data_IF_270839983232
#
_entry.id   IF_270839983232
#
_cell.length_a   1.000
_cell.length_b   1.000
_cell.length_c   1.000
_cell.angle_alpha   90.00
_cell.angle_beta   90.00
_cell.angle_gamma   90.00
#
_symmetry.space_group_name_H-M   'P 1'
#
loop_
_entity.id
_entity.type
_entity.pdbx_description
1 polymer ?
#
# COMPACT_ATOMS: atom_id res chain seq x y z
N UNK A 1 -7.81 11.93 1.22
CA UNK A 1 -8.58 10.55 1.78
C UNK A 1 -9.27 10.28 3.05
N UNK A 2 -10.15 9.72 2.87
CA UNK A 2 -11.18 9.27 3.58
C UNK A 2 -12.17 10.73 4.28
N UNK A 3 -12.69 11.03 3.31
CA UNK A 3 -13.12 12.60 3.38
C UNK A 3 -14.07 12.67 3.99
N UNK A 4 -14.94 11.36 3.85
CA UNK A 4 -16.56 11.23 4.93
C UNK A 4 -16.30 9.77 5.13
N UNK A 5 -16.92 9.42 5.95
CA UNK A 5 -17.07 7.75 6.56
C UNK A 5 -18.80 7.36 6.65
N UNK A 6 -19.11 6.67 6.63
CA UNK A 6 -18.57 5.38 6.94
C UNK A 6 -18.29 4.97 5.31
N UNK A 7 -18.48 5.41 4.28
CA UNK A 7 -18.18 4.53 2.20
C UNK A 7 -18.71 5.38 1.73
N UNK A 8 -18.30 6.62 1.84
CA UNK A 8 -18.25 8.10 0.65
C UNK A 8 -19.67 7.68 -0.01
N UNK A 9 -20.76 7.66 0.78
CA UNK A 9 -21.85 7.97 0.06
C UNK A 9 -22.01 8.80 -0.19
N UNK A 10 -23.09 9.59 -1.19
CA UNK A 10 -23.40 11.03 -2.05
C UNK A 10 -23.80 11.95 -0.98
N UNK A 11 -24.97 10.89 -0.26
CA UNK A 11 -25.97 11.88 0.56
C UNK A 11 -24.53 12.27 2.31
N UNK A 12 -23.54 11.79 2.16
CA UNK A 12 -23.15 12.56 3.18
C UNK A 12 -22.27 13.53 2.88
N UNK A 13 -21.62 13.59 2.18
CA UNK A 13 -20.89 14.46 1.49
C UNK A 13 -21.11 16.24 1.76
N UNK A 14 -22.58 16.66 1.77
CA UNK A 14 -22.94 17.84 2.71
C UNK A 14 -22.77 18.14 3.74
N UNK A 15 -23.27 17.46 4.68
CA UNK A 15 -23.53 17.31 6.27
C UNK A 15 -22.24 16.97 7.03
N UNK A 16 -21.22 16.20 6.43
CA UNK A 16 -19.97 15.77 6.97
C UNK A 16 -18.69 16.41 6.58
N UNK A 17 -18.46 17.05 5.23
CA UNK A 17 -17.58 17.80 4.20
C UNK A 17 -17.92 19.33 4.15
N UNK A 18 -18.93 19.34 2.81
CA UNK A 18 -19.10 20.80 2.60
C UNK A 18 -20.07 21.96 3.42
N UNK A 19 -20.39 21.42 4.20
CA UNK A 19 -21.23 22.25 5.37
C UNK A 19 -19.62 22.85 6.84
N UNK A 20 -19.21 21.37 7.36
CA UNK A 20 -18.45 22.04 8.13
C UNK A 20 -17.25 22.50 7.76
N UNK A 21 -17.02 22.37 6.62
CA UNK A 21 -15.51 23.18 6.51
C UNK A 21 -15.63 24.30 4.89
N UNK A 22 -17.14 24.75 5.23
CA UNK A 22 -17.89 25.67 4.01
C UNK A 22 -17.05 27.45 3.76
N UNK A 23 -16.32 27.45 5.09
CA UNK A 23 -15.71 28.82 5.24
C UNK A 23 -14.26 28.41 4.71
N UNK A 24 -13.26 27.58 4.85
CA UNK A 24 -12.10 26.83 5.05
C UNK A 24 -12.18 26.92 2.88
N UNK A 25 -13.17 26.19 2.48
CA UNK A 25 -12.87 25.41 1.23
C UNK A 25 -13.08 26.61 0.08
N UNK A 26 -13.49 27.86 0.24
CA UNK A 26 -13.59 29.14 0.05
C UNK A 26 -12.85 29.51 -0.33
N UNK A 27 -11.40 29.74 0.72
CA UNK A 27 -10.42 30.17 0.32
C UNK A 27 -9.32 29.98 0.10
N UNK A 28 -9.29 28.29 -0.30
CA UNK A 28 -8.11 27.33 -0.39
C UNK A 28 -8.76 26.80 -1.54
N UNK A 29 -7.97 25.85 -1.78
CA UNK A 29 -7.55 24.70 -3.40
C UNK A 29 -7.61 23.96 -2.61
N UNK A 30 -8.71 23.03 -2.78
CA UNK A 30 -8.60 21.72 -2.19
C UNK A 30 -7.82 20.48 -3.28
N UNK A 31 -7.05 19.61 -2.99
CA UNK A 31 -6.27 18.82 -3.93
C UNK A 31 -6.61 17.38 -3.25
N UNK A 32 -7.50 16.73 -3.13
CA UNK A 32 -8.05 16.08 -2.62
C UNK A 32 -7.62 14.75 -3.31
N UNK A 33 -7.52 13.40 -1.81
CA UNK A 33 -6.89 12.06 -2.48
C UNK A 33 -7.95 11.04 -2.19
N UNK A 34 -7.92 10.08 -2.83
CA UNK A 34 -9.18 8.70 -2.97
C UNK A 34 -8.71 7.95 -1.21
N UNK A 35 -9.37 7.63 -0.71
CA UNK A 35 -9.00 7.19 0.42
C UNK A 35 -10.36 5.49 0.33
N UNK A 36 -10.21 4.67 1.42
CA UNK A 36 -10.73 3.07 1.14
C UNK A 36 -11.76 3.55 1.56
N UNK A 37 -12.50 4.40 2.38
CA UNK A 37 -13.88 4.75 2.57
C UNK A 37 -14.55 5.74 1.64
N UNK A 38 -13.79 6.25 0.81
CA UNK A 38 -14.49 7.06 -0.44
C UNK A 38 -14.43 6.03 -1.62
N UNK A 39 -13.30 4.96 -1.68
CA UNK A 39 -13.59 4.55 -2.69
C UNK A 39 -14.39 3.16 -2.80
N UNK A 40 -14.98 2.85 -1.12
CA UNK A 40 -16.41 1.86 -0.82
C UNK A 40 -17.64 1.49 -1.66
N UNK A 41 -18.29 2.92 -1.58
CA UNK A 41 -19.52 3.24 -2.96
C UNK A 41 -19.03 3.36 -4.48
N UNK A 42 -19.59 2.73 -5.18
CA UNK A 42 -19.38 2.23 -6.57
C UNK A 42 -17.44 2.87 -7.17
N UNK A 43 -16.42 2.22 -6.11
CA UNK A 43 -15.27 2.31 -6.88
C UNK A 43 -15.24 4.27 -6.94
N UNK A 44 -15.47 4.67 -5.37
CA UNK A 44 -15.31 6.50 -5.14
C UNK A 44 -16.21 7.18 -6.77
N UNK A 45 -17.27 6.70 -7.17
CA UNK A 45 -18.02 7.52 -7.70
C UNK A 45 -18.47 8.73 -7.49
N UNK A 46 -18.97 9.08 -6.65
CA UNK A 46 -19.66 9.62 -5.51
C UNK A 46 -18.53 10.85 -5.21
N UNK A 47 -17.14 10.72 -4.76
CA UNK A 47 -16.16 11.35 -4.72
C UNK A 47 -15.89 11.88 -5.92
N UNK A 48 -16.09 11.25 -6.59
CA UNK A 48 -15.59 11.92 -8.22
C UNK A 48 -16.79 13.05 -8.68
N UNK A 49 -17.63 13.02 -8.59
CA UNK A 49 -19.84 14.24 -8.30
C UNK A 49 -19.18 15.13 -7.12
N UNK A 50 -18.50 15.06 -6.78
CA UNK A 50 -18.06 15.99 -5.49
C UNK A 50 -17.07 16.71 -5.52
N UNK A 51 -15.47 15.74 -6.16
CA UNK A 51 -14.35 16.99 -6.40
C UNK A 51 -14.14 16.63 -7.50
N UNK A 52 -13.65 17.83 -7.86
CA UNK A 52 -12.96 18.23 -9.82
C UNK A 52 -11.77 18.38 -9.57
N UNK A 53 -10.79 17.08 -9.98
CA UNK A 53 -9.27 17.23 -10.02
C UNK A 53 -8.79 17.20 -11.60
N UNK A 54 -7.43 17.53 -11.55
CA UNK A 54 -6.64 17.28 -12.99
C UNK A 54 -6.93 16.12 -13.38
N UNK A 55 -7.13 15.41 -14.83
CA UNK A 55 -7.76 14.21 -15.50
C UNK A 55 -6.20 14.19 -16.45
N UNK A 56 -4.93 14.35 -15.77
CA UNK A 56 -3.72 15.08 -16.42
C UNK A 56 -2.63 13.45 -16.68
N UNK A 57 -3.10 12.18 -16.43
CA UNK A 57 -2.88 10.86 -16.75
C UNK A 57 -3.69 10.15 -17.53
N UNK A 58 -2.73 8.93 -18.14
CA UNK A 58 -3.08 8.17 -19.14
C UNK A 58 -4.54 7.20 -19.04
N UNK A 59 -4.78 7.42 -17.80
CA UNK A 59 -6.56 7.04 -18.14
C UNK A 59 -7.56 8.16 -18.37
N UNK A 60 -7.31 9.55 -18.42
CA UNK A 60 -8.10 10.68 -18.44
C UNK A 60 -8.95 10.22 -17.07
N UNK A 61 -8.53 10.17 -15.80
CA UNK A 61 -9.55 9.81 -15.01
C UNK A 61 -9.16 11.06 -14.05
N UNK A 62 -9.89 11.22 -12.88
CA UNK A 62 -9.92 12.38 -12.34
C UNK A 62 -9.25 11.75 -10.46
N UNK A 63 -8.80 10.42 -10.52
CA UNK A 63 -8.70 9.25 -9.74
C UNK A 63 -7.26 9.53 -9.09
N UNK A 64 -6.20 9.71 -10.31
CA UNK A 64 -4.63 10.65 -9.96
C UNK A 64 -4.57 11.42 -10.68
N UNK A 65 -3.62 12.42 -10.58
CA UNK A 65 -2.95 12.98 -10.97
C UNK A 65 -1.66 14.18 -10.26
N UNK A 66 -1.38 15.14 -11.50
CA UNK A 66 0.06 15.81 -11.00
C UNK A 66 -0.37 17.11 -11.17
N UNK A 67 0.33 17.90 -10.37
CA UNK A 67 0.47 19.70 -10.48
C UNK A 67 1.80 20.49 -9.63
N UNK A 68 1.76 21.41 -10.26
CA UNK A 68 3.07 22.11 -9.69
C UNK A 68 2.33 23.30 -8.75
N UNK A 69 3.20 23.67 -7.41
CA UNK A 69 2.80 24.70 -6.79
C UNK A 69 3.97 25.46 -6.90
N UNK A 70 4.76 26.59 -6.77
CA UNK A 70 5.61 27.25 -6.72
C UNK A 70 6.70 26.54 -7.66
N UNK A 71 7.75 26.21 -6.78
CA UNK A 71 8.80 25.04 -6.88
C UNK A 71 8.81 23.70 -6.53
N UNK A 72 7.87 23.42 -6.38
CA UNK A 72 7.31 22.29 -5.92
C UNK A 72 6.33 21.23 -7.00
N UNK A 73 6.66 20.32 -7.33
CA UNK A 73 6.11 19.07 -8.31
C UNK A 73 4.79 18.34 -7.03
N UNK A 74 3.63 18.02 -7.65
CA UNK A 74 3.10 17.12 -6.45
C UNK A 74 2.37 16.24 -6.92
N UNK A 75 2.43 14.97 -6.89
CA UNK A 75 1.75 13.63 -7.75
C UNK A 75 0.75 13.30 -6.15
N UNK A 76 -0.70 13.32 -6.78
CA UNK A 76 -1.29 12.45 -5.83
C UNK A 76 -1.98 10.90 -6.63
N UNK A 77 -1.58 9.75 -6.27
CA UNK A 77 -1.78 8.63 -6.14
C UNK A 77 -3.13 8.15 -5.30
N UNK A 78 -4.13 7.63 -6.68
CA UNK A 78 -5.13 5.97 -6.04
C UNK A 78 -4.83 5.31 -5.85
N UNK A 79 -3.94 5.08 -4.26
CA UNK A 79 -3.96 3.49 -3.58
C UNK A 79 -4.77 2.53 -3.27
N UNK A 80 -5.53 3.00 -3.85
CA UNK A 80 -6.65 1.77 -3.97
C UNK A 80 -7.02 0.74 -5.15
N UNK A 81 -6.33 1.57 -6.20
CA UNK A 81 -6.08 1.17 -7.42
C UNK A 81 -4.96 -0.11 -7.58
N UNK A 82 -4.52 -0.77 -8.73
CA UNK A 82 -3.03 -0.95 -9.08
C UNK A 82 -1.81 -0.17 -8.95
N UNK A 83 -0.77 -0.53 -8.03
CA UNK A 83 0.06 0.48 -8.03
C UNK A 83 1.45 -0.46 -8.39
N UNK A 84 1.46 -1.53 -9.17
CA UNK A 84 2.18 -2.74 -10.18
C UNK A 84 2.52 -1.93 -10.56
N UNK A 85 4.19 -2.14 -10.92
CA UNK A 85 4.96 -2.00 -12.39
C UNK A 85 4.33 -2.35 -13.66
N UNK A 86 4.17 -1.77 -14.45
CA UNK A 86 3.46 -1.63 -15.90
C UNK A 86 2.04 -1.45 -15.61
N UNK A 87 1.07 -0.84 -14.70
CA UNK A 87 0.24 -0.55 -14.44
C UNK A 87 -0.08 0.81 -15.09
N UNK A 88 -1.16 1.46 -15.28
CA UNK A 88 -1.57 2.60 -15.99
C UNK A 88 -0.69 3.93 -15.19
N UNK A 89 -1.16 3.57 -13.66
CA UNK A 89 -0.79 4.87 -12.53
C UNK A 89 0.39 4.70 -12.28
N UNK A 90 1.63 3.11 -12.32
CA UNK A 90 2.59 3.04 -11.96
C UNK A 90 3.29 4.19 -13.35
N UNK A 91 2.97 3.23 -14.16
CA UNK A 91 3.87 4.15 -15.83
C UNK A 91 3.81 5.83 -15.61
N UNK A 92 2.23 6.16 -15.27
CA UNK A 92 1.96 7.46 -15.01
C UNK A 92 2.56 8.21 -14.29
N UNK A 93 3.20 7.61 -12.40
CA UNK A 93 4.10 7.97 -11.65
C UNK A 93 5.73 8.53 -12.33
N UNK A 94 5.89 6.97 -12.99
CA UNK A 94 7.19 7.18 -13.30
C UNK A 94 7.77 8.01 -14.48
N UNK A 95 6.72 8.37 -15.10
CA UNK A 95 6.96 9.28 -16.00
C UNK A 95 6.98 10.76 -15.64
N UNK A 96 6.06 10.99 -15.22
CA UNK A 96 5.52 12.59 -14.50
C UNK A 96 6.67 12.98 -13.24
N UNK A 97 7.38 12.12 -12.40
CA UNK A 97 8.26 12.48 -11.95
C UNK A 97 9.65 12.17 -12.70
N UNK A 98 9.86 11.63 -14.24
CA UNK A 98 11.07 11.72 -15.10
C UNK A 98 10.98 13.06 -15.64
N UNK A 99 10.03 14.17 -15.76
CA UNK A 99 9.22 14.63 -16.74
C UNK A 99 9.44 15.96 -16.08
N UNK A 100 9.77 16.31 -14.73
CA UNK A 100 9.43 17.51 -14.23
C UNK A 100 11.05 18.36 -13.78
N UNK A 101 11.27 19.39 -13.72
CA UNK A 101 12.47 20.05 -12.93
C UNK A 101 12.14 20.89 -12.09
N UNK A 102 10.98 20.81 -11.54
CA UNK A 102 10.60 21.17 -10.28
C UNK A 102 11.81 21.52 -8.81
N UNK A 103 11.85 21.75 -8.28
CA UNK A 103 12.80 21.82 -7.00
C UNK A 103 12.72 20.80 -5.97
N UNK A 104 11.19 20.66 -5.99
CA UNK A 104 11.15 20.22 -4.83
C UNK A 104 9.94 18.61 -5.04
N UNK A 105 9.93 17.54 -4.89
CA UNK A 105 8.89 16.46 -5.47
C UNK A 105 8.31 15.78 -4.11
N UNK A 106 6.91 15.82 -4.18
CA UNK A 106 6.05 15.60 -3.29
C UNK A 106 5.10 14.34 -3.96
N UNK A 107 4.90 13.37 -3.42
CA UNK A 107 3.76 12.56 -3.35
C UNK A 107 2.79 12.62 -2.32
N UNK A 108 1.34 12.15 -2.74
CA UNK A 108 0.47 11.59 -1.57
C UNK A 108 -0.66 10.93 -2.06
N UNK A 109 -0.66 10.40 -1.04
CA UNK A 109 -2.27 9.07 -1.52
C UNK A 109 -2.21 8.41 0.02
N UNK A 110 -3.52 7.73 -0.21
CA UNK A 110 -3.75 7.42 1.19
C UNK A 110 -3.41 6.29 2.11
N UNK A 111 -3.29 4.67 1.42
CA UNK A 111 -2.66 3.84 2.28
C UNK A 111 -0.83 3.89 2.61
N UNK A 112 -1.25 4.22 4.25
CA UNK A 112 0.12 3.97 4.75
C UNK A 112 1.23 2.83 4.03
N UNK A 113 2.42 3.15 4.22
CA UNK A 113 3.37 2.48 3.51
C UNK A 113 4.67 1.67 4.77
N UNK A 114 4.60 3.08 5.51
CA UNK A 114 6.20 2.86 6.84
C UNK A 114 4.97 3.38 7.83
N UNK A 115 4.59 2.27 8.92
CA UNK A 115 4.06 2.46 9.55
C UNK A 115 4.77 1.52 10.86
N UNK A 116 4.35 2.13 12.46
CA UNK A 116 4.48 1.26 14.17
C UNK A 116 3.05 1.02 14.28
N UNK A 117 2.01 1.54 13.39
CA UNK A 117 0.48 1.28 13.90
C UNK A 117 0.19 0.06 14.12
N UNK A 118 -1.16 -0.44 14.67
CA UNK A 118 -0.84 -1.45 14.83
C UNK A 118 -2.71 -1.69 14.44
N UNK A 119 -3.33 -0.96 14.10
CA UNK A 119 -4.17 -1.19 13.08
C UNK A 119 -4.60 -1.54 11.73
N UNK A 120 -3.60 -0.89 10.83
CA UNK A 120 -3.44 -1.28 9.49
C UNK A 120 -2.04 -1.58 9.56
N UNK A 121 -1.06 -0.43 9.95
CA UNK A 121 0.26 -1.06 9.68
C UNK A 121 0.91 -0.18 8.62
N UNK A 122 1.79 -1.25 8.15
CA UNK A 122 2.60 -1.02 6.61
C UNK A 122 1.90 -1.75 5.45
N UNK A 123 1.03 -1.12 4.65
CA UNK A 123 1.33 -1.74 3.30
C UNK A 123 2.08 -2.16 2.36
N UNK A 124 2.66 -3.55 2.78
CA UNK A 124 3.98 -4.18 2.22
C UNK A 124 4.27 -4.33 0.57
N UNK A 125 2.87 -4.48 -0.11
CA UNK A 125 2.77 -4.25 -1.34
C UNK A 125 3.06 -3.21 -2.26
N UNK A 126 2.10 -2.27 -1.41
CA UNK A 126 2.20 -0.84 -2.39
C UNK A 126 3.80 0.12 -1.90
N UNK A 127 4.34 -0.35 -0.65
CA UNK A 127 5.74 -0.22 -0.55
C UNK A 127 7.03 -0.98 -1.77
N UNK A 128 6.41 -2.17 -1.93
CA UNK A 128 7.42 -2.86 -2.75
C UNK A 128 7.17 -2.31 -4.59
N UNK A 129 6.58 -1.93 -4.46
CA UNK A 129 6.11 -1.11 -5.95
C UNK A 129 6.27 0.36 -6.28
N UNK A 130 6.35 0.91 -5.01
CA UNK A 130 6.33 2.43 -5.51
C UNK A 130 7.51 3.11 -4.61
N UNK A 131 7.90 2.46 -4.15
CA UNK A 131 9.35 2.71 -3.24
C UNK A 131 10.55 2.69 -4.20
N UNK A 132 10.73 2.38 -5.27
CA UNK A 132 11.85 2.12 -6.39
C UNK A 132 11.56 3.41 -7.27
N UNK A 133 10.36 4.22 -7.60
CA UNK A 133 10.42 4.89 -7.95
C UNK A 133 10.48 6.64 -7.50
N UNK A 134 10.31 6.21 -6.34
CA UNK A 134 10.14 7.25 -4.83
C UNK A 134 11.64 7.68 -5.08
N UNK A 135 12.72 6.16 -4.96
CA UNK A 135 13.80 6.25 -4.62
C UNK A 135 14.59 6.76 -6.10
N UNK A 136 14.41 6.10 -7.16
CA UNK A 136 14.51 6.43 -8.60
C UNK A 136 14.64 8.26 -9.35
N UNK A 137 13.43 8.91 -8.31
CA UNK A 137 13.56 9.64 -8.82
C UNK A 137 13.65 11.26 -8.81
N UNK A 138 14.00 10.76 -6.88
CA UNK A 138 14.35 11.34 -5.51
C UNK A 138 13.61 12.20 -4.72
N UNK A 139 12.32 11.49 -4.85
CA UNK A 139 10.94 12.13 -3.92
C UNK A 139 11.51 12.53 -2.22
N UNK A 140 10.93 13.53 -2.39
CA UNK A 140 11.17 14.56 -1.18
C UNK A 140 10.97 14.08 -0.06
N UNK A 141 9.45 13.40 0.24
CA UNK A 141 9.04 13.11 0.98
C UNK A 141 7.72 12.71 0.56
N UNK A 142 7.04 11.85 1.36
CA UNK A 142 5.82 11.31 0.79
C UNK A 142 4.75 10.96 1.89
N UNK A 143 3.59 11.67 1.75
CA UNK A 143 2.52 11.70 2.18
C UNK A 143 1.05 11.01 2.35
N UNK A 144 0.39 10.23 3.80
CA UNK A 144 -0.01 9.14 3.37
C UNK A 144 -0.93 9.30 4.70
N UNK A 145 -1.70 8.19 4.97
CA UNK A 145 -2.98 8.89 5.65
C UNK A 145 -3.08 7.21 6.41
N UNK A 146 -4.67 6.73 6.12
CA UNK A 146 -5.44 5.38 6.05
C UNK A 146 -4.91 5.42 8.09
N UNK A 147 -3.44 5.22 8.28
CA UNK A 147 -3.32 4.61 9.73
C UNK A 147 -3.72 6.46 10.60
N UNK A 148 -4.51 6.13 11.64
CA UNK A 148 -4.67 7.36 12.53
C UNK A 148 -4.12 7.86 13.30
N UNK A 149 -2.78 8.15 13.42
CA UNK A 149 -2.12 8.69 13.96
C UNK A 149 -0.82 9.64 13.29
N UNK A 150 0.31 10.19 13.95
CA UNK A 150 1.38 10.65 13.07
C UNK A 150 2.17 10.50 13.47
N UNK A 151 2.93 9.79 12.14
CA UNK A 151 4.08 9.09 12.01
C UNK A 151 5.25 9.35 11.23
N UNK A 152 6.15 10.20 11.21
CA UNK A 152 7.32 10.66 10.48
C UNK A 152 8.29 9.40 10.44
N UNK A 153 9.11 9.10 9.20
CA UNK A 153 10.38 8.35 9.44
C UNK A 153 11.97 9.54 9.47
N UNK A 154 12.81 8.38 9.79
CA UNK A 154 14.05 9.34 9.23
C UNK A 154 14.25 9.19 7.45
N UNK A 155 15.03 9.69 7.14
CA UNK A 155 14.84 9.65 5.58
C UNK A 155 15.67 8.33 5.20
N UNK A 156 15.01 7.06 4.31
CA UNK A 156 14.86 6.10 3.53
C UNK A 156 15.15 6.34 2.38
N UNK A 157 16.11 5.05 1.73
CA UNK A 157 16.32 4.45 0.31
C UNK A 157 16.55 3.17 0.64
N UNK A 158 16.01 2.32 -0.58
CA UNK A 158 15.80 0.80 -0.53
C UNK A 158 15.57 0.07 0.98
N UNK A 159 14.57 1.14 1.30
CA UNK A 159 13.93 0.69 2.73
C UNK A 159 15.33 0.62 3.75
N UNK A 160 15.95 1.31 3.61
CA UNK A 160 17.15 1.82 5.15
C UNK A 160 17.30 2.93 5.27
N UNK A 161 17.68 3.37 6.38
CA UNK A 161 18.12 4.88 7.04
C UNK A 161 18.90 5.21 6.61
N UNK A 162 18.97 6.40 5.81
CA UNK A 162 19.66 7.11 5.17
C UNK A 162 20.37 8.40 5.75
N UNK A 163 21.19 9.04 5.46
CA UNK A 163 21.89 10.51 6.37
C UNK A 163 20.79 11.69 5.59
N UNK A 164 20.13 12.42 6.31
CA UNK A 164 20.26 13.70 5.65
C UNK A 164 20.35 14.06 4.06
N UNK A 165 18.97 14.27 3.72
CA UNK A 165 19.14 14.74 1.89
C UNK A 165 19.26 13.14 1.25
N UNK A 166 19.99 12.22 1.86
CA UNK A 166 19.85 11.09 1.01
C UNK A 166 18.96 10.61 0.58
N UNK A 167 17.54 10.37 1.04
CA UNK A 167 16.81 9.72 0.71
C UNK A 167 15.24 10.46 1.33
N UNK A 168 14.22 9.56 1.07
CA UNK A 168 12.62 10.00 1.24
C UNK A 168 12.45 9.89 2.46
N UNK A 169 11.68 10.91 2.74
CA UNK A 169 10.92 11.47 4.15
C UNK A 169 9.41 10.70 4.28
N UNK A 170 8.81 9.92 4.57
CA UNK A 170 7.47 9.50 4.50
C UNK A 170 6.79 9.38 5.81
N UNK A 171 6.03 10.54 5.58
CA UNK A 171 5.05 11.03 7.09
C UNK A 171 3.53 10.03 7.00
N UNK A 172 2.89 9.53 7.85
CA UNK A 172 1.70 9.40 8.12
C UNK A 172 0.90 10.38 9.15
N UNK A 173 0.13 11.02 8.19
CA UNK A 173 -0.67 12.06 8.78
C UNK A 173 -2.36 11.70 9.10
N UNK A 174 -2.77 10.56 9.82
CA UNK A 174 -4.34 9.99 9.86
C UNK A 174 -4.77 10.71 10.60
N UNK A 175 -4.63 11.87 11.43
CA UNK A 175 -5.09 12.18 13.04
C UNK A 175 -6.68 13.06 12.39
N UNK A 176 -6.55 13.25 11.82
CA UNK A 176 -7.68 13.94 10.81
C UNK A 176 -8.96 14.26 11.62
N UNK A 177 -9.37 13.10 12.35
CA UNK A 177 -10.92 13.64 13.40
C UNK A 177 -11.47 12.23 13.48
N UNK A 178 -10.66 11.36 13.10
CA UNK A 178 -11.53 9.89 13.00
C UNK A 178 -10.76 9.16 14.67
N UNK A 179 -11.16 8.57 14.88
CA UNK A 179 -10.91 7.30 16.13
C UNK A 179 -9.06 7.48 15.79
N UNK A 180 -8.31 7.91 16.95
CA UNK A 180 -7.22 7.50 16.76
C UNK A 180 -6.70 6.15 16.97
N UNK A 181 -5.55 5.58 16.37
CA UNK A 181 -4.93 4.03 16.20
C UNK A 181 -3.69 3.93 17.35
N UNK A 182 -3.60 2.95 18.09
CA UNK A 182 -2.39 3.06 18.98
C UNK A 182 -1.16 2.20 18.00
N UNK A 183 0.01 2.78 18.52
CA UNK A 183 1.37 2.03 18.34
C UNK A 183 1.94 0.76 18.77
N UNK A 184 2.61 -0.06 17.83
CA UNK A 184 3.32 -1.08 18.69
C UNK A 184 4.75 -0.64 18.98
N UNK A 185 5.90 -1.37 19.28
CA UNK A 185 7.25 -1.04 19.50
C UNK A 185 7.51 -0.33 17.99
N UNK A 186 7.87 1.09 17.92
CA UNK A 186 8.15 1.61 17.34
C UNK A 186 9.63 0.57 16.24
N UNK A 187 9.49 1.19 14.71
CA UNK A 187 10.60 0.66 13.94
C UNK A 187 11.81 0.94 13.46
N UNK A 188 12.53 0.85 13.65
CA UNK A 188 14.02 1.11 13.26
C UNK A 188 13.69 2.50 12.40
N UNK A 189 12.77 2.47 11.75
CA UNK A 189 12.57 3.97 10.28
C UNK A 189 11.90 5.08 11.40
N UNK A 190 11.79 5.39 12.19
CA UNK A 190 10.53 6.17 12.75
C UNK A 190 11.25 6.67 13.67
N UNK A 191 11.55 8.08 13.01
CA UNK A 191 12.20 9.25 13.76
C UNK A 191 10.81 10.21 14.09
N UNK A 192 9.68 9.81 14.91
CA UNK A 192 8.87 10.55 15.52
C UNK A 192 7.45 10.06 15.24
N UNK A 193 6.75 9.75 16.63
CA UNK A 193 5.18 8.75 16.24
C UNK A 193 4.31 9.31 17.69
N UNK A 194 3.29 9.76 17.18
CA UNK A 194 1.84 10.28 18.38
C UNK A 194 1.02 9.61 17.92
N UNK A 195 -0.07 9.31 18.79
CA UNK A 195 -1.30 8.96 18.44
C UNK A 195 -2.18 10.43 19.12
N UNK A 196 -2.27 11.24 18.27
CA UNK A 196 -3.16 12.67 18.37
C UNK A 196 -3.93 13.17 17.05
N UNK A 197 -4.78 13.79 17.59
CA UNK A 197 -6.01 14.69 16.41
C UNK A 197 -4.10 15.96 16.10
N UNK A 198 -4.01 15.62 15.01
CA UNK A 198 -3.41 17.21 13.90
C UNK A 198 -3.75 17.02 12.65
N UNK A 199 -2.81 17.76 12.17
CA UNK A 199 -2.93 18.24 10.59
C UNK A 199 -1.38 18.53 9.73
N UNK A 200 -0.90 18.45 9.07
CA UNK A 200 0.56 18.80 8.70
C UNK A 200 0.68 20.13 7.93
N UNK A 201 1.97 21.26 8.38
CA UNK A 201 2.06 21.78 7.18
C UNK A 201 3.06 21.96 6.88
N UNK A 202 3.23 22.15 4.89
CA UNK A 202 4.61 22.05 4.68
C UNK A 202 4.59 23.55 4.54
N UNK A 203 5.88 23.92 4.32
CA UNK A 203 6.42 24.89 3.95
C UNK A 203 7.04 25.03 2.87
N UNK A 204 7.31 25.72 1.75
CA UNK A 204 8.57 25.65 0.95
C UNK A 204 9.50 27.06 0.93
N UNK A 205 10.45 27.53 0.92
CA UNK A 205 11.20 28.34 0.69
C UNK A 205 12.71 27.92 0.50
N UNK A 206 12.78 28.56 -1.21
CA UNK A 206 13.57 27.72 -2.15
C UNK A 206 14.35 26.62 -1.99
N UNK A 207 15.46 26.36 -1.27
CA UNK A 207 16.41 25.39 -1.06
C UNK A 207 15.73 24.66 0.39
N UNK A 208 14.91 25.08 0.95
CA UNK A 208 14.26 24.45 2.63
C UNK A 208 13.10 23.93 2.39
N UNK A 209 12.55 22.57 2.94
CA UNK A 209 10.97 22.65 2.62
C UNK A 209 11.30 22.20 4.23
N UNK A 210 10.37 22.81 5.18
CA UNK A 210 9.56 22.43 6.24
C UNK A 210 8.51 21.46 6.12
N UNK A 211 8.34 20.59 7.44
CA UNK A 211 7.64 20.00 7.45
C UNK A 211 7.11 20.28 8.85
N UNK A 212 6.09 20.60 9.66
CA UNK A 212 5.56 20.28 11.25
C UNK A 212 4.06 20.21 11.32
N UNK A 213 3.88 18.90 12.17
CA UNK A 213 3.07 18.15 13.27
C UNK A 213 2.35 19.50 13.77
N UNK A 214 1.24 20.21 13.64
CA UNK A 214 0.42 21.15 14.30
C UNK A 214 -0.79 20.02 15.14
N UNK A 215 -1.21 19.96 16.17
CA UNK A 215 -1.73 19.68 17.39
C UNK A 215 -3.24 20.64 17.13
N UNK A 216 -4.45 19.91 17.75
CA UNK A 216 -5.89 20.92 17.53
C UNK A 216 -5.45 21.95 18.48
N UNK A 217 -5.19 22.57 19.38
CA UNK A 217 -4.67 23.52 20.31
C UNK A 217 -3.87 24.54 19.40
N UNK A 218 -2.95 24.28 18.22
CA UNK A 218 -1.89 25.02 17.48
C UNK A 218 -0.56 24.69 17.63
N UNK A 219 -0.62 24.08 18.43
CA UNK A 219 0.89 23.69 18.84
C UNK A 219 1.29 23.09 18.31
N UNK A 220 3.02 22.79 17.83
CA UNK A 220 3.97 22.01 16.79
C UNK A 220 4.20 20.96 17.39
N UNK A 221 3.81 20.11 17.62
CA UNK A 221 3.95 18.94 18.13
C UNK A 221 5.56 17.71 17.34
N UNK A 222 5.74 18.29 16.37
CA UNK A 222 6.94 17.53 15.82
C UNK A 222 7.19 18.38 14.42
N UNK A 223 8.67 18.52 14.45
CA UNK A 223 9.06 19.51 13.09
C UNK A 223 10.16 18.74 12.01
N UNK A 224 10.55 18.50 10.75
CA UNK A 224 11.42 18.53 10.05
C UNK A 224 11.78 19.67 9.10
N UNK A 225 13.31 19.87 8.77
CA UNK A 225 13.44 20.34 7.74
C UNK A 225 14.45 19.61 6.48
N UNK A 226 13.69 19.95 5.66
CA UNK A 226 14.61 19.11 4.30
C UNK A 226 15.42 20.08 4.08
N UNK A 227 16.87 20.52 3.65
CA UNK A 227 17.52 21.48 2.71
C UNK A 227 18.29 20.75 1.75
N UNK A 228 18.02 21.36 0.33
CA UNK A 228 19.24 20.91 -0.94
C UNK A 228 20.17 21.91 -1.14
N UNK A 229 20.99 21.36 -1.18
CA UNK A 229 22.17 22.44 -1.68
C UNK A 229 22.39 23.28 -2.94
N UNK A 230 22.27 24.67 -3.38
CA UNK A 230 22.81 25.27 -4.34
C UNK A 230 23.44 24.16 -5.79
N UNK A 231 22.98 23.64 -6.31
CA UNK A 231 23.21 23.03 -7.85
C UNK A 231 22.94 21.43 -7.47
N UNK A 232 21.89 20.95 -6.71
CA UNK A 232 21.27 19.70 -7.03
C UNK A 232 20.18 19.63 -8.10
N UNK A 233 20.89 19.33 -9.70
CA UNK A 233 19.94 19.25 -10.57
C UNK A 233 19.72 17.82 -10.89
N UNK A 234 18.84 17.30 -11.06
CA UNK A 234 18.58 15.82 -11.43
C UNK A 234 19.66 15.30 -12.85
N UNK A 235 20.32 14.43 -12.66
CA UNK A 235 21.17 13.95 -13.64
C UNK A 235 20.19 13.21 -14.54
N UNK A 236 19.42 13.36 -15.38
CA UNK A 236 18.86 12.65 -16.25
C UNK A 236 19.75 11.82 -16.93
N UNK A 237 20.52 10.56 -17.03
CA UNK A 237 21.04 9.64 -17.94
C UNK A 237 20.08 9.10 -18.83
N UNK A 238 20.20 9.88 -19.95
CA UNK A 238 19.62 9.12 -21.14
C UNK A 238 20.56 8.10 -22.11
N UNK A 239 20.54 6.94 -21.60
CA UNK A 239 21.63 5.74 -22.31
C UNK A 239 20.40 5.27 -23.92
N UNK A 240 20.86 5.76 -24.43
CA UNK A 240 20.46 4.68 -26.21
C UNK A 240 21.51 4.00 -26.14
N UNK A 241 20.84 2.72 -25.91
CA UNK A 241 22.37 1.89 -26.41
C UNK A 241 21.57 0.90 -28.08
N UNK A 242 22.91 1.71 -28.97
CA UNK A 242 23.46 1.34 -30.02
C UNK A 242 24.18 0.34 -30.46
N UNK A 243 23.97 -0.74 -30.58
CA UNK A 243 24.77 -2.44 -30.46
C UNK A 243 26.32 -1.78 -31.69
N UNK A 244 27.36 -2.28 -31.31
CA UNK A 244 28.16 -3.05 -31.81
C UNK A 244 29.58 -3.56 -31.18
N UNK A 245 29.64 -4.99 -32.03
CA UNK A 245 30.51 -6.03 -31.18
C UNK A 245 31.58 -5.54 -31.84
N UNK A 246 32.78 -5.65 -30.76
CA UNK A 246 33.86 -6.32 -31.40
C UNK A 246 34.80 -6.72 -30.34
N UNK A 247 35.05 -8.20 -30.24
CA UNK A 247 35.98 -8.74 -29.67
C UNK A 247 37.26 -8.56 -29.82
N UNK A 248 38.08 -8.27 -28.17
CA UNK A 248 39.45 -8.75 -28.27
C UNK A 248 40.05 -9.31 -26.94
N UNK A 249 39.91 -10.30 -26.68
CA UNK A 249 40.80 -11.14 -25.65
C UNK A 249 41.69 -10.83 -24.72
N UNK A 250 41.23 -11.06 -22.96
CA UNK A 250 42.60 -10.77 -22.72
C UNK A 250 42.72 -11.62 -21.48
N UNK A 251 43.45 -12.89 -21.37
CA UNK A 251 43.49 -13.63 -20.33
C UNK A 251 43.64 -13.40 -19.07
N UNK A 252 42.96 -13.81 -17.81
CA UNK A 252 43.50 -13.62 -16.24
C UNK A 252 42.79 -15.00 -16.16
N UNK A 253 44.06 -15.65 -15.07
CA UNK A 253 44.46 -16.62 -14.70
C UNK A 253 43.36 -16.83 -13.50
N UNK A 254 42.79 -18.09 -13.34
CA UNK A 254 42.03 -18.83 -12.22
C UNK A 254 42.61 -19.21 -11.33
N UNK A 255 42.82 -18.28 -10.30
CA UNK A 255 42.90 -18.81 -8.90
C UNK A 255 41.64 -19.57 -8.21
N UNK A 256 41.44 -20.62 -8.33
CA UNK A 256 40.15 -21.42 -7.78
C UNK A 256 39.85 -21.30 -6.58
N UNK A 257 39.21 -20.67 -5.60
CA UNK A 257 38.27 -20.61 -4.54
C UNK A 257 37.26 -21.55 -4.30
N UNK A 258 37.00 -22.56 -4.04
CA UNK A 258 35.83 -23.53 -3.90
C UNK A 258 34.66 -22.53 -3.79
N UNK A 259 33.34 -22.82 -4.20
CA UNK A 259 32.11 -21.81 -4.13
C UNK A 259 31.51 -21.88 -2.85
N UNK A 260 31.49 -20.66 -2.22
CA UNK A 260 30.78 -20.99 -0.91
C UNK A 260 29.20 -22.17 -1.29
N UNK A 261 29.02 -22.64 -0.02
CA UNK A 261 27.68 -23.20 0.12
C UNK A 261 27.00 -23.06 -0.17
N UNK A 262 25.80 -23.40 -1.08
CA UNK A 262 24.76 -22.71 -1.99
C UNK A 262 23.56 -22.28 -0.05
N UNK A 263 23.75 -20.66 -0.76
CA UNK A 263 22.66 -20.27 0.66
C UNK A 263 21.76 -20.92 0.74
N UNK A 264 21.82 -21.49 2.21
CA UNK A 264 20.49 -21.77 2.70
C UNK A 264 19.81 -20.97 2.86
N UNK A 265 18.46 -21.32 2.09
CA UNK A 265 17.35 -20.70 1.86
C UNK A 265 16.62 -21.08 3.47
N UNK A 266 15.92 -19.55 4.41
CA UNK A 266 15.46 -19.87 5.42
C UNK A 266 14.04 -19.58 4.78
N UNK A 267 13.14 -20.05 5.05
CA UNK A 267 11.70 -20.29 4.76
C UNK A 267 11.19 -18.67 5.28
N UNK A 268 11.22 -18.52 6.40
CA UNK A 268 11.27 -17.29 6.98
C UNK A 268 11.63 -15.97 6.17
N UNK A 269 12.95 -16.04 4.92
CA UNK A 269 13.18 -15.17 4.46
C UNK A 269 12.93 -15.23 3.23
N UNK A 270 12.40 -15.82 2.67
CA UNK A 270 11.67 -16.34 1.19
C UNK A 270 10.04 -16.07 1.03
N UNK A 271 9.33 -15.27 2.16
CA UNK A 271 8.42 -14.63 1.85
C UNK A 271 8.39 -13.04 1.09
N UNK A 272 8.12 -13.45 -0.11
CA UNK A 272 8.18 -12.15 -1.24
C UNK A 272 6.90 -10.98 -0.10
N UNK A 273 5.95 -11.58 0.63
CA UNK A 273 4.66 -10.75 0.86
C UNK A 273 3.71 -10.94 -0.11
N UNK A 274 3.77 -11.08 -1.47
CA UNK A 274 2.97 -10.85 -2.95
C UNK A 274 1.88 -12.33 -2.46
N UNK A 275 0.75 -11.88 -1.95
CA UNK A 275 -0.30 -12.79 -1.59
C UNK A 275 -0.54 -13.27 -3.21
N UNK A 276 -0.08 -13.30 -4.49
CA UNK A 276 -0.25 -13.30 -5.96
C UNK A 276 0.78 -14.20 -6.27
N UNK A 277 1.99 -14.63 -5.69
CA UNK A 277 3.15 -15.79 -5.56
C UNK A 277 3.11 -16.59 -4.15
N UNK A 278 3.43 -17.84 -4.68
CA UNK A 278 3.68 -18.93 -3.55
C UNK A 278 5.20 -19.43 -3.36
N UNK A 279 6.10 -19.02 -2.46
CA UNK A 279 6.81 -18.78 -2.17
C UNK A 279 7.63 -20.18 -1.58
N UNK A 280 8.77 -20.73 -2.45
CA UNK A 280 8.90 -22.01 -2.14
C UNK A 280 10.64 -22.01 -1.98
N UNK A 281 11.20 -22.38 -1.14
CA UNK A 281 12.15 -22.06 -0.30
C UNK A 281 12.73 -23.74 -0.79
N UNK A 282 13.74 -24.02 -1.82
CA UNK A 282 14.25 -25.44 -2.16
C UNK A 282 16.06 -25.04 -2.18
N UNK A 283 16.47 -26.12 -0.96
CA UNK A 283 17.75 -26.41 -1.05
C UNK A 283 18.63 -26.32 -2.34
N UNK A 284 19.74 -25.30 -2.59
CA UNK A 284 20.03 -25.17 -3.89
C UNK A 284 19.50 -24.73 -5.04
N UNK A 285 18.79 -24.26 -5.03
CA UNK A 285 17.39 -23.48 -5.80
C UNK A 285 17.80 -22.15 -5.16
N UNK A 286 17.47 -21.92 -4.28
CA UNK A 286 17.06 -20.55 -3.74
C UNK A 286 15.45 -20.43 -3.15
N UNK A 287 14.85 -19.25 -3.08
CA UNK A 287 13.74 -18.66 -3.00
C UNK A 287 13.29 -18.65 -4.65
N UNK A 288 11.97 -19.37 -4.40
CA UNK A 288 11.21 -18.85 -5.68
C UNK A 288 9.94 -18.49 -5.30
N UNK A 289 9.09 -18.13 -6.26
CA UNK A 289 8.32 -17.23 -6.10
C UNK A 289 7.19 -16.96 -7.30
N UNK A 290 6.34 -18.60 -7.54
CA UNK A 290 5.69 -19.28 -8.19
C UNK A 290 4.16 -18.58 -8.10
N UNK A 291 3.68 -18.01 -9.37
CA UNK A 291 2.39 -17.78 -9.17
C UNK A 291 1.19 -18.69 -8.51
N UNK A 292 0.91 -17.87 -7.65
CA UNK A 292 -0.31 -18.86 -7.34
C UNK A 292 -1.45 -18.93 -8.20
N UNK A 293 -2.04 -20.24 -8.43
CA UNK A 293 -2.45 -21.79 -9.00
C UNK A 293 -3.92 -21.57 -8.15
N UNK A 294 -4.72 -22.34 -8.73
CA UNK A 294 -6.24 -23.09 -8.25
C UNK A 294 -5.66 -24.09 -6.54
N UNK A 295 -4.82 -24.66 -6.90
CA UNK A 295 -4.38 -25.48 -5.90
C UNK A 295 -3.89 -24.66 -4.63
N UNK A 296 -2.70 -23.90 -4.74
CA UNK A 296 -2.22 -22.99 -3.75
C UNK A 296 -3.90 -22.08 -3.30
N UNK A 297 -4.74 -21.83 -4.01
CA UNK A 297 -6.05 -21.24 -3.34
C UNK A 297 -6.41 -22.42 -2.53
N UNK A 298 -6.61 -23.18 -2.93
CA UNK A 298 -7.48 -24.49 -2.03
C UNK A 298 -7.04 -24.73 -0.78
N UNK A 299 -5.77 -25.13 -0.75
CA UNK A 299 -5.01 -25.33 0.08
C UNK A 299 -4.59 -23.85 1.27
N UNK A 300 -5.06 -22.63 0.89
CA UNK A 300 -5.52 -21.70 1.82
C UNK A 300 -6.92 -21.47 2.76
N UNK A 301 -7.91 -22.29 1.64
CA UNK A 301 -9.33 -22.68 2.00
C UNK A 301 -8.79 -23.29 3.08
N UNK A 302 -8.38 -24.47 3.01
CA UNK A 302 -8.48 -26.04 3.95
C UNK A 302 -7.38 -25.04 4.98
N UNK A 303 -6.09 -24.59 5.23
CA UNK A 303 -5.51 -23.64 6.39
C UNK A 303 -6.33 -22.83 7.37
N UNK A 304 -7.81 -22.62 6.86
CA UNK A 304 -8.80 -21.56 7.71
C UNK A 304 -9.84 -23.15 8.32
N UNK A 305 -9.59 -24.11 8.07
CA UNK A 305 -10.34 -25.18 9.17
C UNK A 305 -9.43 -25.13 9.68
N UNK A 306 -8.40 -25.14 9.85
CA UNK A 306 -6.77 -25.95 10.99
C UNK A 306 -6.41 -24.80 11.92
N UNK A 307 -6.99 -23.76 12.55
CA UNK A 307 -6.38 -22.61 13.35
C UNK A 307 -6.33 -22.94 14.94
N UNK A 308 -4.92 -23.18 14.42
CA UNK A 308 -4.49 -23.86 16.12
C UNK A 308 -5.11 -22.97 17.30
N UNK A 309 -4.82 -21.67 17.01
CA UNK A 309 -5.75 -20.78 17.77
C UNK A 309 -7.41 -21.00 18.65
N UNK A 310 -8.11 -21.61 17.69
CA UNK A 310 -9.30 -22.16 18.05
C UNK A 310 -9.34 -23.13 17.84
N UNK A 311 -8.15 -23.77 18.67
CA UNK A 311 -8.47 -25.83 19.06
C UNK A 311 -9.25 -25.73 20.54
N UNK A 312 -10.47 -26.29 20.61
CA UNK A 312 -11.44 -26.63 21.98
C UNK A 312 -11.97 -25.13 21.94
N UNK A 313 -12.06 -24.02 20.91
CA UNK A 313 -13.14 -23.16 20.86
C UNK A 313 -14.44 -23.25 20.44
N UNK A 314 -15.92 -23.05 20.36
CA UNK A 314 -16.85 -23.39 19.71
C UNK A 314 -16.59 -22.01 18.54
N UNK A 315 -15.83 -22.28 17.34
CA UNK A 315 -16.59 -21.25 16.23
C UNK A 315 -17.55 -21.63 15.79
N UNK A 316 -18.45 -20.57 15.71
CA UNK A 316 -19.84 -20.62 15.04
C UNK A 316 -19.86 -21.38 13.88
N UNK A 317 -20.59 -22.49 13.88
CA UNK A 317 -21.19 -23.10 12.70
C UNK A 317 -21.23 -22.38 11.31
N UNK A 318 -21.89 -21.35 11.28
CA UNK A 318 -22.27 -20.45 10.11
C UNK A 318 -20.67 -19.88 9.48
N UNK A 319 -19.68 -19.67 9.82
CA UNK A 319 -18.33 -19.52 9.49
C UNK A 319 -18.19 -20.79 8.93
N UNK A 320 -17.77 -21.88 9.60
CA UNK A 320 -17.15 -23.60 9.10
C UNK A 320 -18.19 -23.63 7.91
N UNK A 321 -18.98 -23.30 7.62
CA UNK A 321 -20.40 -23.59 6.60
C UNK A 321 -19.93 -22.86 5.47
N UNK A 322 -19.73 -21.37 5.60
CA UNK A 322 -19.12 -20.60 4.47
C UNK A 322 -18.07 -20.96 3.94
N UNK A 323 -17.19 -21.45 4.96
CA UNK A 323 -15.78 -21.86 4.51
C UNK A 323 -15.65 -23.21 3.81
N UNK A 324 -16.64 -24.55 4.09
CA UNK A 324 -16.50 -25.14 3.12
C UNK A 324 -17.50 -24.88 1.96
N UNK A 325 -18.27 -24.06 1.90
CA UNK A 325 -19.00 -23.36 0.64
C UNK A 325 -17.57 -22.59 -0.51
N UNK A 326 -16.85 -22.09 0.29
CA UNK A 326 -15.67 -21.40 -0.43
C UNK A 326 -14.90 -22.66 -1.19
N UNK A 327 -14.65 -23.57 -0.53
CA UNK A 327 -13.67 -24.78 -0.59
C UNK A 327 -14.29 -25.20 -1.89
N UNK A 328 -15.68 -25.58 -1.44
CA UNK A 328 -16.70 -26.23 -3.03
C UNK A 328 -16.84 -25.83 -4.01
N UNK A 329 -16.46 -24.40 -3.95
CA UNK A 329 -17.12 -23.53 -5.05
C UNK A 329 -15.09 -23.16 -5.98
N UNK A 330 -14.47 -23.30 -5.03
CA UNK A 330 -12.77 -23.83 -5.48
C UNK A 330 -12.23 -24.66 -6.19
N UNK A 331 -12.88 -26.04 -5.93
CA UNK A 331 -13.22 -27.28 -6.27
C UNK A 331 -13.21 -27.40 -7.18
N UNK A 332 -14.69 -26.75 -7.55
CA UNK A 332 -15.68 -27.04 -9.46
C UNK A 332 -14.49 -26.05 -10.31
N UNK A 333 -13.99 -24.94 -9.53
CA UNK A 333 -13.01 -23.73 -10.18
C UNK A 333 -11.95 -24.75 -10.75
N UNK A 334 -11.36 -25.45 -10.49
CA UNK A 334 -10.70 -26.55 -10.57
C UNK A 334 -10.58 -27.68 -11.66
N UNK A 335 -11.59 -28.09 -11.41
CA UNK A 335 -12.04 -29.36 -12.64
C UNK A 335 -13.05 -28.79 -13.67
N UNK A 336 -13.23 -27.61 -13.81
CA UNK A 336 -14.24 -26.70 -14.95
C UNK A 336 -13.30 -26.52 -16.27
N UNK A 337 -13.84 -27.18 -17.34
CA UNK A 337 -12.69 -26.35 -18.80
C UNK A 337 -12.70 -25.01 -19.04
N UNK A 338 -14.30 -24.22 -18.91
CA UNK A 338 -14.28 -23.37 -19.36
C UNK A 338 -14.27 -22.03 -18.13
N UNK A 339 -13.24 -21.16 -19.04
CA UNK A 339 -12.53 -20.45 -18.26
C UNK A 339 -13.94 -18.95 -17.53
N UNK A 340 -14.74 -18.81 -18.25
CA UNK A 340 -16.33 -17.90 -17.87
C UNK A 340 -16.89 -18.79 -16.36
N UNK A 341 -16.68 -20.05 -16.27
CA UNK A 341 -17.47 -20.56 -15.67
C UNK A 341 -16.38 -20.82 -13.91
N UNK A 342 -15.33 -20.87 -14.50
CA UNK A 342 -14.02 -21.02 -13.20
C UNK A 342 -14.13 -19.31 -12.74
N UNK A 343 -14.54 -18.58 -13.37
CA UNK A 343 -14.17 -17.23 -13.11
C UNK A 343 -15.82 -17.01 -12.14
N UNK A 344 -16.53 -17.03 -12.40
CA UNK A 344 -17.62 -17.33 -11.99
C UNK A 344 -17.81 -18.09 -10.09
N UNK A 345 -17.34 -18.87 -10.39
CA UNK A 345 -17.11 -20.00 -9.22
C UNK A 345 -16.21 -18.85 -8.13
N UNK A 346 -15.24 -18.91 -9.17
CA UNK A 346 -13.94 -17.87 -7.80
C UNK A 346 -14.70 -16.69 -7.18
N UNK A 347 -15.33 -15.74 -8.05
CA UNK A 347 -16.03 -14.92 -7.57
C UNK A 347 -16.92 -15.44 -6.56
N UNK A 348 -17.49 -16.26 -6.29
CA UNK A 348 -18.84 -17.06 -5.39
C UNK A 348 -17.43 -17.40 -4.02
N UNK A 349 -16.62 -17.80 -4.56
CA UNK A 349 -16.01 -18.50 -3.45
C UNK A 349 -15.31 -17.68 -2.28
N UNK A 350 -14.71 -15.99 -2.99
CA UNK A 350 -14.39 -14.80 -2.75
C UNK A 350 -15.42 -14.39 -1.73
N UNK A 351 -16.89 -14.22 -2.52
CA UNK A 351 -18.05 -13.59 -1.62
C UNK A 351 -17.69 -14.48 -0.17
N UNK A 352 -17.70 -15.61 -0.24
CA UNK A 352 -17.82 -16.74 0.73
C UNK A 352 -17.33 -16.56 1.91
N UNK A 353 -15.65 -16.47 1.74
CA UNK A 353 -14.65 -16.02 2.22
C UNK A 353 -14.74 -14.57 3.00
N UNK A 354 -15.29 -13.41 2.51
CA UNK A 354 -15.53 -12.32 2.83
C UNK A 354 -16.88 -12.73 3.70
N UNK A 355 -18.00 -12.67 4.16
CA UNK A 355 -19.01 -13.87 4.62
C UNK A 355 -18.01 -14.01 5.93
N UNK A 356 -17.25 -14.91 5.80
CA UNK A 356 -16.83 -16.19 6.84
C UNK A 356 -16.01 -15.17 7.67
N UNK A 357 -15.17 -14.34 7.00
CA UNK A 357 -14.01 -13.14 8.00
C UNK A 357 -15.34 -12.29 8.59
N UNK A 358 -16.22 -11.60 8.36
CA UNK A 358 -17.55 -10.79 9.08
C UNK A 358 -17.77 -11.63 9.66
N UNK A 359 -18.34 -12.39 9.86
CA UNK A 359 -18.86 -13.39 10.77
C UNK A 359 -17.97 -13.98 11.92
N UNK A 360 -16.85 -14.10 11.92
CA UNK A 360 -15.60 -14.32 12.63
C UNK A 360 -15.42 -13.15 13.08
N UNK A 361 -15.52 -12.09 12.45
CA UNK A 361 -15.23 -10.63 13.35
C UNK A 361 -16.50 -10.57 14.22
N UNK A 362 -17.54 -10.18 14.21
CA UNK A 362 -18.51 -10.48 15.06
C UNK A 362 -19.03 -11.53 15.64
N UNK A 363 -18.24 -12.64 15.92
CA UNK A 363 -18.32 -14.01 16.55
C UNK A 363 -17.05 -13.22 18.19
N UNK A 364 -16.10 -12.82 17.82
CA UNK A 364 -14.86 -12.42 18.38
C UNK A 364 -15.49 -11.30 19.26
N UNK A 365 -16.01 -10.21 18.56
CA UNK A 365 -17.04 -8.68 19.43
C UNK A 365 -17.77 -9.33 20.19
N UNK A 366 -18.80 -10.63 20.10
CA UNK A 366 -19.50 -11.19 20.93
C UNK A 366 -19.13 -11.83 21.85
N UNK A 367 -17.63 -12.33 22.05
CA UNK A 367 -16.80 -12.96 23.02
C UNK A 367 -17.31 -14.69 23.10
N UNK A 368 -17.88 -14.74 21.67
CA UNK A 368 -18.08 -16.54 21.43
C UNK A 368 -16.80 -17.27 21.04
N UNK A 369 -15.82 -16.60 20.81
CA UNK A 369 -14.47 -16.95 20.38
C UNK A 369 -13.80 -16.05 20.60
N UNK A 370 -12.28 -16.47 21.27
CA UNK A 370 -11.12 -15.81 21.49
C UNK A 370 -10.39 -14.45 20.69
N UNK A 371 -9.52 -13.92 21.08
CA UNK A 371 -9.22 -12.47 20.24
C UNK A 371 -7.96 -13.56 19.22
N UNK A 372 -7.26 -14.52 20.10
CA UNK A 372 -6.30 -15.07 19.49
C UNK A 372 -7.25 -15.83 18.17
N UNK A 373 -8.29 -16.64 18.42
CA UNK A 373 -8.85 -17.60 17.25
C UNK A 373 -9.64 -16.59 16.42
N UNK A 374 -10.06 -15.70 16.79
CA UNK A 374 -10.49 -14.66 15.48
C UNK A 374 -9.21 -13.72 14.97
N UNK A 375 -8.39 -13.51 15.52
CA UNK A 375 -6.82 -12.81 14.52
C UNK A 375 -6.38 -14.00 13.58
N UNK A 376 -5.94 -15.54 14.09
CA UNK A 376 -5.59 -16.25 13.28
C UNK A 376 -6.28 -16.74 12.19
N UNK A 377 -7.82 -16.81 12.44
CA UNK A 377 -8.51 -17.13 11.74
C UNK A 377 -8.98 -16.02 10.80
N UNK A 378 -9.27 -14.82 10.73
CA UNK A 378 -9.24 -13.90 10.23
C UNK A 378 -7.47 -14.01 9.16
N UNK A 379 -6.81 -14.04 9.89
CA UNK A 379 -5.16 -13.95 8.97
C UNK A 379 -5.59 -15.05 7.51
N UNK A 380 -5.73 -16.18 7.96
CA UNK A 380 -5.99 -17.26 7.26
C UNK A 380 -7.28 -17.22 6.06
N UNK A 381 -8.34 -16.84 6.73
CA UNK A 381 -9.22 -16.05 5.61
C UNK A 381 -9.06 -15.08 4.66
N UNK A 382 -8.02 -14.22 5.27
CA UNK A 382 -7.55 -12.94 4.47
C UNK A 382 -7.01 -13.46 3.62
N UNK A 383 -5.25 -14.06 3.59
CA UNK A 383 -4.66 -14.70 3.07
C UNK A 383 -5.11 -15.46 1.92
N UNK A 384 -6.07 -16.60 1.69
CA UNK A 384 -7.67 -17.01 1.00
C UNK A 384 -8.34 -16.05 0.11
N UNK A 385 -8.79 -15.16 0.53
CA UNK A 385 -9.00 -13.85 -0.18
C UNK A 385 -8.25 -13.36 -1.21
N UNK A 386 -6.87 -12.44 -0.60
CA UNK A 386 -5.51 -12.62 -1.26
C UNK A 386 -5.14 -12.87 -2.54
N UNK A 387 -5.33 -14.27 -2.28
CA UNK A 387 -4.70 -15.71 -3.18
C UNK A 387 -5.79 -15.37 -4.56
N UNK A 388 -6.80 -15.56 -4.16
CA UNK A 388 -8.04 -15.69 -4.76
C UNK A 388 -8.15 -14.19 -5.37
N UNK A 389 -8.33 -13.24 -5.07
CA UNK A 389 -8.51 -12.18 -6.04
C UNK A 389 -7.17 -12.22 -7.16
N UNK A 390 -6.23 -12.40 -6.90
CA UNK A 390 -5.18 -12.84 -8.03
C UNK A 390 -5.62 -13.74 -9.19
N UNK A 391 -6.17 -14.64 -8.80
CA UNK A 391 -6.65 -15.58 -10.00
C UNK A 391 -8.40 -15.22 -10.21
N UNK A 392 -8.58 -14.10 -10.04
CA UNK A 392 -10.09 -13.43 -11.20
C UNK A 392 -8.83 -12.46 -12.23
N UNK A 393 -9.05 -13.10 -13.46
CA UNK A 393 -8.78 -12.11 -14.86
C UNK A 393 -9.30 -10.87 -14.89
N UNK A 394 -8.39 -9.96 -14.76
CA UNK A 394 -8.88 -8.89 -14.95
C UNK A 394 -10.36 -8.07 -16.45
N UNK A 395 -11.22 -7.54 -16.05
CA UNK A 395 -12.16 -7.59 -16.92
C UNK A 395 -11.98 -7.09 -18.03
#
# INVERSE_FOLDING_TARGET
>A
GDMIYPDGAAVDFDPAFFAPYADLIRQLVLWPCLGNHDFAAAAGQPWRNAFFTPANNPAGSENYYSFDVGNAHIVVLNSNERTVPGSLQYTFLDHDLASTSARWKLVFFHHTIYSSGTTHGSNLVIRANLVPLFDAHAVDMVLMGHEHNYERTLPLRANQVVAPGAGTVYVTTGGGGKNLYPFGPLSHFTAHAESVHHFVRIAVDGDSLTEEMIDVDGTVGDSTTLVKGPGSTTSTTTTSSTTTTTIAGSTTTSTTLPPPPAAACDPGTCDDGNPCTLDTCAPGEGCRHDPVDLAALRASVESGFTVGACVGQPVPALVTALLRQAHGQVERAAHTTSPVRARRLLGRALQRLRGSGRRASVAARRGRISASCAAGLGAQIRTAEDRGACLEPSP
#
